data_IF_664058723591
#
_entry.id   IF_664058723591
#
_cell.length_a   1.000
_cell.length_b   1.000
_cell.length_c   1.000
_cell.angle_alpha   90.00
_cell.angle_beta   90.00
_cell.angle_gamma   90.00
#
_symmetry.space_group_name_H-M   'P 1'
#
loop_
_entity.id
_entity.type
_entity.pdbx_description
1 polymer ?
#
# COMPACT_ATOMS: atom_id res chain seq x y z
N UNK A 1 5.71 -19.28 18.79
CA UNK A 1 6.76 -19.40 20.26
C UNK A 1 7.66 -17.91 20.09
N UNK A 2 7.90 -17.84 18.91
CA UNK A 2 8.87 -16.63 18.79
C UNK A 2 7.97 -15.18 19.63
N UNK A 3 6.98 -14.88 19.49
CA UNK A 3 6.37 -13.57 19.93
C UNK A 3 5.84 -14.21 21.65
N UNK A 4 5.79 -15.37 22.24
CA UNK A 4 5.71 -16.09 23.29
C UNK A 4 7.15 -15.69 24.18
N UNK A 5 7.89 -16.04 23.51
CA UNK A 5 9.51 -15.56 24.14
C UNK A 5 10.18 -14.24 24.24
N UNK A 6 9.19 -13.54 23.22
CA UNK A 6 8.88 -12.33 23.11
C UNK A 6 8.40 -11.52 24.82
N UNK A 7 6.83 -11.72 24.64
CA UNK A 7 5.85 -11.75 25.77
C UNK A 7 6.30 -12.09 27.22
N UNK A 8 7.21 -12.80 27.13
CA UNK A 8 8.23 -13.28 28.45
C UNK A 8 9.33 -13.02 28.41
N UNK A 9 9.41 -11.90 28.11
CA UNK A 9 11.06 -11.04 28.61
C UNK A 9 12.34 -11.76 28.07
N UNK A 10 12.09 -13.18 27.70
CA UNK A 10 13.27 -14.56 27.03
C UNK A 10 14.21 -13.66 25.90
N UNK A 11 13.71 -12.22 25.22
CA UNK A 11 14.06 -11.74 24.39
C UNK A 11 13.87 -10.07 24.10
N UNK A 12 14.81 -9.28 24.15
CA UNK A 12 14.73 -7.75 24.39
C UNK A 12 14.45 -7.18 23.18
N UNK A 13 14.43 -7.85 21.67
CA UNK A 13 14.12 -7.16 20.50
C UNK A 13 13.44 -7.92 19.52
N UNK A 14 12.37 -7.82 19.44
CA UNK A 14 11.35 -8.62 18.11
C UNK A 14 12.17 -7.60 16.94
N UNK A 15 12.11 -8.92 15.86
CA UNK A 15 12.42 -8.62 14.59
C UNK A 15 11.43 -8.81 13.50
N UNK A 16 10.84 -7.54 12.38
CA UNK A 16 9.59 -9.02 11.88
C UNK A 16 9.36 -8.12 11.14
N UNK A 17 8.28 -8.11 10.04
CA UNK A 17 7.65 -7.30 9.02
C UNK A 17 6.51 -6.36 9.64
N UNK A 18 5.54 -6.31 8.89
CA UNK A 18 4.20 -5.26 9.17
C UNK A 18 3.57 -7.00 10.24
N UNK A 19 3.87 -7.91 9.83
CA UNK A 19 2.97 -9.02 10.57
C UNK A 19 3.12 -8.81 11.85
N UNK A 20 4.15 -8.60 12.76
CA UNK A 20 4.44 -8.16 13.84
C UNK A 20 3.32 -6.80 14.63
N UNK A 21 3.14 -6.05 13.78
CA UNK A 21 2.48 -4.65 14.32
C UNK A 21 0.98 -5.21 14.51
N UNK A 22 0.48 -6.61 13.55
CA UNK A 22 -1.29 -6.74 13.57
C UNK A 22 -1.59 -7.61 14.70
N UNK A 23 -2.39 -7.30 15.75
CA UNK A 23 -3.04 -8.39 16.59
C UNK A 23 -2.18 -8.56 17.67
N UNK A 24 -1.11 -7.88 18.26
CA UNK A 24 -0.27 -8.08 19.09
C UNK A 24 0.00 -7.10 19.69
N UNK A 25 -0.11 -7.23 21.35
CA UNK A 25 -0.30 -6.10 22.21
C UNK A 25 1.09 -6.23 23.59
N UNK A 26 2.11 -5.48 23.34
CA UNK A 26 3.69 -5.75 24.27
C UNK A 26 3.27 -4.24 25.06
N UNK A 27 3.30 -4.38 26.25
CA UNK A 27 2.69 -2.80 26.50
C UNK A 27 3.96 -2.28 27.71
N UNK A 28 4.81 -3.64 27.30
CA UNK A 28 6.08 -3.22 28.07
C UNK A 28 7.36 -2.34 26.94
N UNK A 29 7.12 -2.47 25.73
CA UNK A 29 7.51 -1.78 24.33
C UNK A 29 7.65 -0.26 24.69
N UNK A 30 8.67 0.04 24.51
CA UNK A 30 9.21 1.73 24.78
C UNK A 30 9.77 1.84 23.51
N UNK A 31 10.52 1.21 22.18
CA UNK A 31 11.11 1.56 21.49
C UNK A 31 10.20 1.20 20.23
N UNK A 32 9.49 1.75 19.28
CA UNK A 32 9.58 0.68 18.05
C UNK A 32 10.30 1.79 16.58
N UNK A 33 10.94 0.83 16.03
CA UNK A 33 11.56 0.97 15.08
C UNK A 33 10.99 1.00 13.16
N UNK A 34 10.80 1.73 12.73
CA UNK A 34 10.09 0.79 11.25
C UNK A 34 11.41 1.46 10.38
N UNK A 35 11.64 0.76 9.56
CA UNK A 35 13.02 1.03 9.07
C UNK A 35 12.54 0.72 7.45
N UNK A 36 13.05 1.51 6.83
CA UNK A 36 12.79 1.68 4.96
C UNK A 36 11.78 2.05 4.85
N UNK A 37 10.61 2.71 5.29
CA UNK A 37 9.31 3.09 5.55
C UNK A 37 8.91 3.49 4.30
N UNK A 38 9.54 3.87 3.45
CA UNK A 38 8.76 4.29 1.94
C UNK A 38 9.03 3.33 0.90
N UNK A 39 9.45 2.14 1.37
CA UNK A 39 9.32 1.02 0.12
C UNK A 39 7.70 0.50 -0.32
N UNK A 40 6.63 0.99 1.03
CA UNK A 40 5.65 0.84 0.41
C UNK A 40 4.82 1.97 -0.48
N UNK A 41 5.64 3.11 -0.88
CA UNK A 41 5.03 4.00 -1.77
C UNK A 41 6.00 3.66 -2.94
N UNK A 42 6.52 2.72 -3.04
CA UNK A 42 6.91 2.57 -4.53
C UNK A 42 6.13 1.33 -5.19
N UNK A 43 5.08 0.62 -4.25
CA UNK A 43 4.44 0.06 -4.93
C UNK A 43 3.18 0.93 -6.10
N UNK A 44 2.89 -0.02 -7.34
CA UNK A 44 2.60 0.53 -8.43
C UNK A 44 0.92 0.48 -7.89
N UNK A 45 0.15 1.18 -7.03
CA UNK A 45 -1.06 1.08 -6.90
C UNK A 45 -1.62 2.34 -5.95
N UNK A 46 -2.71 3.31 -6.19
CA UNK A 46 -2.79 4.42 -5.96
C UNK A 46 -3.31 4.61 -4.49
N UNK A 47 -2.99 3.19 -3.86
CA UNK A 47 -3.74 3.36 -2.73
C UNK A 47 -2.47 3.10 -1.71
N UNK A 48 -0.98 3.45 -2.70
CA UNK A 48 -0.04 3.14 -1.65
C UNK A 48 0.85 3.65 -0.67
N UNK A 49 -0.23 5.13 -0.48
CA UNK A 49 0.55 6.24 0.78
C UNK A 49 -0.84 6.07 1.60
N UNK A 50 -1.83 5.78 1.83
CA UNK A 50 -3.09 5.21 2.36
C UNK A 50 -2.34 4.00 3.33
N UNK A 51 -1.69 3.11 2.73
CA UNK A 51 -1.33 1.46 3.28
C UNK A 51 0.04 2.30 4.56
N UNK A 52 0.75 2.38 3.75
CA UNK A 52 2.21 3.62 4.22
C UNK A 52 1.91 4.30 5.56
N UNK A 53 0.74 4.85 5.46
CA UNK A 53 0.48 6.07 6.89
C UNK A 53 -0.20 4.83 7.72
N UNK A 54 -0.75 4.11 7.42
CA UNK A 54 -1.60 2.97 8.17
C UNK A 54 -0.71 2.32 8.39
N UNK A 55 -0.08 1.89 8.09
CA UNK A 55 1.29 0.64 8.66
C UNK A 55 1.83 1.48 9.78
N UNK A 56 2.26 2.82 9.61
CA UNK A 56 3.78 3.68 10.32
C UNK A 56 2.55 4.09 11.48
N UNK A 57 1.12 4.25 11.55
CA UNK A 57 0.59 4.64 12.39
C UNK A 57 0.29 3.70 13.46
N UNK A 58 -0.17 2.40 12.94
CA UNK A 58 -0.07 1.26 13.83
C UNK A 58 0.87 1.01 14.98
N UNK A 59 2.26 1.09 13.62
CA UNK A 59 3.65 0.78 14.51
C UNK A 59 3.96 2.05 16.01
N UNK A 60 3.36 2.92 15.37
CA UNK A 60 4.06 3.97 16.23
C UNK A 60 3.29 4.39 17.09
N UNK A 61 1.79 3.95 17.13
CA UNK A 61 0.90 3.57 18.31
C UNK A 61 0.84 2.55 18.90
N UNK A 62 2.38 1.46 19.13
CA UNK A 62 2.32 0.19 19.96
C UNK A 62 3.58 1.01 20.90
N UNK A 63 4.42 1.94 20.56
CA UNK A 63 5.22 2.33 21.77
C UNK A 63 4.70 2.68 22.96
N UNK A 64 4.97 2.87 23.92
CA UNK A 64 4.43 3.70 25.36
C UNK A 64 3.42 3.03 25.55
N UNK A 65 2.54 2.44 25.42
CA UNK A 65 1.24 1.71 25.98
C UNK A 65 1.22 1.36 27.22
N UNK A 66 2.39 1.04 27.89
CA UNK A 66 2.69 1.00 29.41
C UNK A 66 2.83 2.03 30.18
N UNK A 67 3.26 1.28 31.57
CA UNK A 67 3.88 2.62 32.44
C UNK A 67 4.85 3.52 31.94
N UNK A 68 5.80 2.71 31.30
CA UNK A 68 6.80 3.99 30.66
C UNK A 68 6.17 4.67 29.47
N UNK A 69 6.80 5.91 29.14
CA UNK A 69 7.21 6.30 27.92
C UNK A 69 7.62 5.32 26.83
N UNK A 70 7.35 6.07 25.34
CA UNK A 70 7.54 5.00 24.52
C UNK A 70 7.83 6.03 23.09
N UNK A 71 8.98 5.65 22.47
CA UNK A 71 9.62 6.36 21.34
C UNK A 71 9.30 5.57 19.87
N UNK A 72 8.91 6.41 18.74
CA UNK A 72 8.97 5.45 17.81
C UNK A 72 9.86 6.30 16.61
N UNK A 73 10.81 5.42 15.88
CA UNK A 73 11.25 5.98 14.87
C UNK A 73 10.81 5.61 13.34
N UNK A 74 10.81 6.50 12.81
CA UNK A 74 10.41 5.92 11.48
C UNK A 74 11.66 6.44 10.67
N UNK A 75 12.51 5.42 10.10
CA UNK A 75 13.78 5.52 8.78
C UNK A 75 13.33 5.55 7.78
N UNK A 76 13.12 6.69 6.82
CA UNK A 76 12.99 6.68 5.39
C UNK A 76 13.96 7.34 4.61
N UNK A 77 13.45 7.10 3.19
CA UNK A 77 14.84 7.89 2.29
C UNK A 77 14.28 9.41 2.14
N UNK A 78 12.82 8.96 1.98
CA UNK A 78 11.95 10.70 1.91
C UNK A 78 11.24 10.58 2.93
N UNK A 79 11.50 11.41 3.87
CA UNK A 79 10.73 11.59 5.10
C UNK A 79 10.07 12.92 5.08
N UNK A 80 9.84 13.66 3.96
CA UNK A 80 9.08 14.68 3.98
C UNK A 80 7.50 14.05 3.28
N UNK A 81 7.49 13.12 2.66
CA UNK A 81 6.34 12.22 2.32
C UNK A 81 5.69 12.48 3.01
N UNK A 82 4.00 13.31 2.63
CA UNK A 82 3.00 13.85 3.21
C UNK A 82 2.45 12.25 4.43
N UNK A 83 2.62 11.38 3.23
CA UNK A 83 1.74 10.20 4.63
C UNK A 83 2.70 9.99 6.14
N UNK A 84 4.35 9.85 5.58
CA UNK A 84 5.20 9.61 6.09
C UNK A 84 5.06 10.88 7.55
N UNK A 85 5.34 12.20 7.23
CA UNK A 85 5.17 13.24 8.32
C UNK A 85 3.91 13.36 9.07
N UNK A 86 2.59 12.55 8.74
CA UNK A 86 1.14 12.77 8.98
C UNK A 86 1.42 11.76 9.92
N UNK A 87 1.38 10.34 9.62
CA UNK A 87 1.89 9.26 10.23
C UNK A 87 2.77 9.26 11.86
N UNK A 88 3.86 10.44 11.59
CA UNK A 88 4.82 10.58 12.60
C UNK A 88 4.23 10.86 13.88
N UNK A 89 3.20 12.25 13.09
CA UNK A 89 2.23 13.04 14.00
C UNK A 89 1.47 12.61 14.76
N UNK A 90 0.69 11.23 13.76
CA UNK A 90 -0.50 10.61 13.95
C UNK A 90 -1.89 11.71 13.44
N UNK A 91 -1.17 12.28 12.88
CA UNK A 91 -2.24 13.57 12.21
C UNK A 91 -3.12 12.89 11.13
N UNK A 92 -4.07 12.00 11.32
CA UNK A 92 -5.26 11.65 10.09
C UNK A 92 -5.64 12.70 8.96
N UNK A 93 -5.74 13.77 9.86
CA UNK A 93 -6.53 15.02 9.17
C UNK A 93 -5.96 15.86 7.78
N UNK A 94 -4.61 16.21 8.60
CA UNK A 94 -3.62 16.25 7.56
C UNK A 94 -3.09 15.44 6.50
N UNK A 95 -3.33 13.82 6.70
CA UNK A 95 -3.12 12.75 5.82
C UNK A 95 -4.07 12.80 4.87
N UNK A 96 -5.44 13.13 5.47
CA UNK A 96 -6.93 12.89 4.57
C UNK A 96 -7.11 13.86 3.56
N UNK A 97 -6.60 15.07 3.91
CA UNK A 97 -6.56 16.31 3.00
C UNK A 97 -5.52 16.65 2.19
N UNK A 98 -4.08 15.86 2.46
CA UNK A 98 -3.37 15.84 1.12
C UNK A 98 -3.35 14.65 -0.12
N UNK A 99 -3.94 13.58 0.62
CA UNK A 99 -4.38 12.20 -0.32
C UNK A 99 -5.94 12.38 -0.99
N UNK A 100 -6.29 13.04 -0.29
CA UNK A 100 -8.06 13.40 -1.57
C UNK A 100 -7.69 14.61 -2.54
N UNK A 101 -6.61 15.70 -1.95
CA UNK A 101 -5.80 16.44 -3.55
C UNK A 101 -5.75 15.65 -4.16
N UNK A 102 -4.51 14.83 -4.10
CA UNK A 102 -4.31 14.13 -4.62
C UNK A 102 -5.01 13.14 -5.50
N UNK A 103 -5.76 12.39 -5.19
CA UNK A 103 -6.79 11.66 -5.41
C UNK A 103 -7.90 12.38 -6.39
N UNK A 104 -8.15 13.23 -6.04
CA UNK A 104 -8.92 14.48 -6.53
C UNK A 104 -8.39 14.95 -8.29
N UNK A 105 -7.00 15.03 -7.96
CA UNK A 105 -6.07 15.83 -9.27
C UNK A 105 -5.65 14.68 -10.35
N UNK A 106 -5.59 13.35 -9.58
CA UNK A 106 -5.57 12.21 -9.94
C UNK A 106 -6.41 11.02 -11.33
N UNK A 107 -7.47 11.38 -10.30
CA UNK A 107 -9.08 10.90 -10.88
C UNK A 107 -9.03 9.87 -10.36
N UNK A 108 -8.60 9.24 -8.83
CA UNK A 108 -8.29 8.34 -8.43
C UNK A 108 -10.08 8.09 -7.58
N UNK A 109 -10.12 6.62 -7.02
CA UNK A 109 -10.81 6.74 -5.93
C UNK A 109 -10.94 7.30 -4.84
N UNK A 110 -11.91 7.93 -3.93
CA UNK A 110 -13.51 8.20 -4.11
C UNK A 110 -13.70 9.25 -4.82
N UNK A 111 -12.74 9.82 -5.50
CA UNK A 111 -13.22 11.29 -6.36
C UNK A 111 -13.84 10.74 -7.56
N UNK A 112 -12.91 9.51 -8.27
CA UNK A 112 -13.81 9.15 -9.31
C UNK A 112 -13.87 7.64 -9.14
N UNK A 113 -14.70 6.96 -10.03
CA UNK A 113 -15.15 5.44 -10.44
C UNK A 113 -13.82 4.56 -11.08
N UNK A 114 -12.84 3.78 -10.26
CA UNK A 114 -11.82 2.84 -11.33
C UNK A 114 -12.38 1.51 -11.48
N UNK A 115 -12.78 0.79 -12.84
CA UNK A 115 -12.31 -0.63 -12.46
C UNK A 115 -11.29 -1.15 -13.27
N UNK A 116 -10.92 -2.11 -13.04
CA UNK A 116 -9.79 -3.06 -13.43
C UNK A 116 -10.24 -4.46 -14.09
N UNK A 117 -9.80 -4.60 -15.51
CA UNK A 117 -9.44 -5.99 -16.06
C UNK A 117 -8.61 -6.62 -15.77
N UNK A 118 -8.40 -7.52 -15.13
CA UNK A 118 -7.65 -8.85 -15.34
C UNK A 118 -7.17 -10.29 -16.03
N UNK A 119 -6.45 -10.07 -16.85
CA UNK A 119 -6.89 -11.17 -17.50
C UNK A 119 -5.43 -11.87 -17.71
N UNK A 120 -5.47 -13.51 -17.63
CA UNK A 120 -4.43 -14.35 -17.24
C UNK A 120 -4.30 -14.87 -18.44
N UNK A 121 -3.39 -15.84 -18.94
CA UNK A 121 -3.02 -16.65 -19.99
C UNK A 121 -1.44 -17.74 -20.38
N UNK A 122 -1.66 -18.54 -20.43
CA UNK A 122 -0.46 -19.28 -20.99
C UNK A 122 0.71 -18.48 -22.24
N UNK A 123 -0.39 -18.24 -23.21
CA UNK A 123 0.06 -17.91 -24.54
C UNK A 123 0.08 -16.27 -24.21
N UNK A 124 1.34 -15.34 -24.42
CA UNK A 124 1.44 -13.83 -24.04
C UNK A 124 0.69 -13.35 -25.16
N UNK A 125 1.06 -13.95 -26.84
CA UNK A 125 0.66 -13.40 -27.82
C UNK A 125 -0.72 -13.07 -27.59
N UNK A 126 -1.88 -14.26 -27.24
CA UNK A 126 -3.04 -14.74 -27.54
C UNK A 126 -3.59 -13.80 -26.74
N UNK A 127 -2.94 -13.54 -25.13
CA UNK A 127 -3.58 -12.18 -24.43
C UNK A 127 -3.39 -10.92 -24.70
N UNK A 128 -1.95 -10.58 -25.14
CA UNK A 128 -2.13 -9.65 -25.91
C UNK A 128 -3.18 -8.86 -26.62
N UNK A 129 -3.09 -9.91 -27.82
CA UNK A 129 -4.33 -9.63 -28.98
C UNK A 129 -5.22 -9.30 -28.11
N UNK A 130 -6.08 -10.30 -27.48
CA UNK A 130 -7.25 -10.01 -26.76
C UNK A 130 -7.91 -8.93 -25.89
N UNK A 131 -6.53 -8.63 -25.25
CA UNK A 131 -6.54 -7.43 -24.07
C UNK A 131 -6.72 -6.04 -25.43
N UNK A 132 -5.77 -6.04 -26.33
CA UNK A 132 -5.87 -4.45 -27.15
C UNK A 132 -7.02 -4.87 -27.64
N UNK A 133 -8.32 -6.29 -28.41
CA UNK A 133 -9.00 -5.97 -28.62
C UNK A 133 -10.55 -5.54 -27.36
N UNK A 134 -9.85 -5.69 -26.13
CA UNK A 134 -11.00 -6.01 -25.14
C UNK A 134 -11.13 -3.96 -25.14
N UNK A 135 -9.64 -3.55 -25.10
CA UNK A 135 -9.53 -1.94 -24.83
C UNK A 135 -9.88 -1.32 -26.05
N UNK A 136 -9.83 -1.51 -27.11
CA UNK A 136 -10.55 -1.17 -28.34
C UNK A 136 -12.52 -1.13 -28.55
N UNK A 137 -12.89 -2.55 -28.07
CA UNK A 137 -14.02 -2.07 -27.80
C UNK A 137 -14.95 -1.46 -26.65
N UNK A 138 -14.06 -1.48 -25.56
CA UNK A 138 -14.56 -0.65 -24.52
C UNK A 138 -14.57 0.51 -24.73
N UNK A 139 -13.42 0.99 -25.16
CA UNK A 139 -13.39 2.48 -25.50
C UNK A 139 -14.54 2.78 -26.50
N UNK A 140 -14.80 2.35 -28.08
CA UNK A 140 -15.69 2.33 -29.14
C UNK A 140 -17.21 2.62 -28.28
N UNK A 141 -17.53 1.42 -27.37
CA UNK A 141 -19.11 1.54 -26.82
C UNK A 141 -19.01 2.45 -25.57
N UNK A 142 -18.14 3.34 -24.95
CA UNK A 142 -18.04 4.00 -23.76
C UNK A 142 -17.85 5.64 -24.67
N UNK A 143 -17.88 5.94 -26.08
CA UNK A 143 -17.72 7.34 -26.31
C UNK A 143 -19.02 8.30 -25.98
N UNK A 144 -19.39 7.62 -25.40
CA UNK A 144 -21.15 8.77 -24.79
C UNK A 144 -20.73 8.83 -23.63
N UNK A 145 -19.86 8.26 -22.68
CA UNK A 145 -19.59 8.23 -21.30
C UNK A 145 -17.99 8.91 -21.29
N UNK A 146 -17.89 9.50 -20.20
CA UNK A 146 -16.72 9.93 -19.44
C UNK A 146 -15.75 9.10 -18.88
N UNK A 147 -15.22 8.15 -20.03
CA UNK A 147 -14.69 6.72 -19.37
C UNK A 147 -13.57 7.01 -20.40
N UNK A 148 -12.36 6.93 -19.32
CA UNK A 148 -10.68 6.63 -20.20
C UNK A 148 -10.35 5.35 -19.72
N UNK A 149 -9.40 5.09 -20.90
CA UNK A 149 -9.02 3.62 -20.84
C UNK A 149 -8.03 3.63 -20.58
N UNK A 150 -6.95 2.77 -19.33
CA UNK A 150 -5.60 3.04 -19.59
C UNK A 150 -5.40 1.50 -19.88
N UNK A 151 -4.20 1.05 -20.88
CA UNK A 151 -3.54 -0.01 -20.93
C UNK A 151 -4.18 -0.46 -22.06
N UNK A 152 -3.99 -1.80 -22.23
CA UNK A 152 -3.16 -3.10 -21.62
C UNK A 152 -1.86 -2.40 -21.50
N UNK A 153 -1.67 -2.92 -19.77
CA UNK A 153 -0.08 -3.37 -20.02
C UNK A 153 -0.53 -4.36 -18.53
N UNK A 154 0.83 -4.92 -18.64
CA UNK A 154 1.78 -5.93 -17.85
C UNK A 154 1.06 -5.46 -16.11
N UNK A 155 0.34 -6.49 -15.41
CA UNK A 155 -0.05 -6.67 -14.21
C UNK A 155 1.50 -6.08 -13.65
N UNK A 156 1.52 -5.91 -12.24
CA UNK A 156 2.85 -5.64 -11.17
C UNK A 156 3.78 -6.89 -11.21
N UNK A 157 2.84 -7.88 -11.36
CA UNK A 157 3.67 -9.13 -11.44
C UNK A 157 3.14 -9.88 -12.66
N UNK A 158 3.98 -9.37 -13.92
CA UNK A 158 3.50 -9.66 -14.83
C UNK A 158 3.17 -11.55 -15.23
N UNK A 159 3.76 -11.96 -14.65
CA UNK A 159 4.15 -13.54 -15.36
C UNK A 159 4.51 -14.52 -13.94
N UNK A 160 3.76 -15.56 -13.34
CA UNK A 160 3.76 -16.07 -12.73
C UNK A 160 3.49 -17.83 -12.72
N UNK A 161 4.30 -18.70 -12.59
CA UNK A 161 4.45 -20.15 -12.70
C UNK A 161 3.74 -20.17 -14.55
N UNK A 162 4.78 -19.72 -15.59
CA UNK A 162 4.09 -19.33 -17.13
C UNK A 162 3.18 -18.93 -17.13
N UNK A 163 2.26 -18.49 -16.46
CA UNK A 163 0.99 -17.65 -16.42
C UNK A 163 1.21 -16.30 -16.63
N UNK A 164 1.07 -15.47 -18.20
CA UNK A 164 1.30 -14.19 -17.80
C UNK A 164 -0.33 -13.28 -17.51
N UNK A 165 -0.15 -12.37 -16.64
CA UNK A 165 -0.73 -11.24 -16.66
C UNK A 165 -0.73 -9.87 -17.20
N UNK A 166 -2.08 -9.31 -17.49
CA UNK A 166 -2.22 -7.77 -18.33
C UNK A 166 -3.58 -7.49 -17.54
N UNK A 167 -3.34 -5.87 -17.76
CA UNK A 167 -3.99 -5.41 -16.77
C UNK A 167 -4.56 -3.98 -17.78
N UNK A 168 -5.70 -4.05 -17.65
CA UNK A 168 -6.62 -2.74 -18.55
C UNK A 168 -7.22 -2.12 -16.91
N UNK A 169 -7.29 -0.85 -17.09
CA UNK A 169 -7.83 -0.05 -16.21
C UNK A 169 -8.86 0.99 -16.55
#
# INVERSE_FOLDING_TARGET
RILSAFAAHEADILVGTQMIVKGHDFPDVTLVGAVAADLSLNEADYRCAERTFQLLTQAVGRSGRGRKSGEAIIQSYHPEHYSIQAAAKQDYEAFYQEEMAYRTLMDYPPSAHMLSVLASGEDAELLEQGMDYLARFISRISEKYKVHVIGPAYASVGKVNDIYHKVLY
#
